data_IF_063310562313
#
_entry.id   IF_063310562313
#
_cell.length_a   1.000
_cell.length_b   1.000
_cell.length_c   1.000
_cell.angle_alpha   90.00
_cell.angle_beta   90.00
_cell.angle_gamma   90.00
#
_symmetry.space_group_name_H-M   'P 1'
#
loop_
_entity.id
_entity.type
_entity.pdbx_description
1 polymer ?
#
# COMPACT_ATOMS: atom_id res chain seq x y z
N UNK A 1 -12.44 -0.18 -16.68
CA UNK A 1 -10.96 -1.18 -16.63
C UNK A 1 -11.36 -2.31 -17.01
N UNK A 2 -10.28 -3.02 -17.26
CA UNK A 2 -10.33 -4.42 -17.68
C UNK A 2 -8.89 -4.88 -16.75
N UNK A 3 -9.38 -6.30 -16.21
CA UNK A 3 -8.38 -6.91 -15.33
C UNK A 3 -7.43 -7.45 -16.34
N UNK A 4 -6.23 -8.04 -15.25
CA UNK A 4 -5.05 -8.53 -16.18
C UNK A 4 -5.67 -9.75 -16.72
N UNK A 5 -6.55 -10.59 -15.53
CA UNK A 5 -6.96 -11.98 -16.23
C UNK A 5 -7.64 -11.64 -17.23
N UNK A 6 -8.88 -10.96 -17.34
CA UNK A 6 -9.83 -10.83 -18.60
C UNK A 6 -9.08 -10.30 -19.42
N UNK A 7 -7.88 -9.52 -19.86
CA UNK A 7 -6.97 -8.92 -20.60
C UNK A 7 -6.15 -10.14 -21.12
N UNK A 8 -5.65 -11.03 -20.58
CA UNK A 8 -5.00 -12.16 -21.05
C UNK A 8 -6.26 -13.48 -21.49
N UNK A 9 -7.28 -13.17 -20.76
CA UNK A 9 -8.31 -14.62 -21.38
C UNK A 9 -8.52 -14.24 -22.80
N UNK A 10 -8.77 -12.65 -23.27
CA UNK A 10 -8.79 -12.07 -24.61
C UNK A 10 -7.80 -12.29 -25.74
N UNK A 11 -6.82 -12.65 -25.08
CA UNK A 11 -5.29 -13.03 -26.11
C UNK A 11 -5.30 -14.30 -26.09
N UNK A 12 -5.79 -15.10 -25.75
CA UNK A 12 -5.82 -16.65 -25.73
C UNK A 12 -6.91 -16.89 -26.60
N UNK A 13 -7.99 -16.37 -26.65
CA UNK A 13 -8.73 -16.40 -27.29
C UNK A 13 -9.21 -15.66 -28.87
N UNK A 14 -8.41 -14.69 -28.88
CA UNK A 14 -7.54 -14.61 -30.24
C UNK A 14 -6.65 -14.86 -30.88
N UNK A 15 -5.85 -15.76 -29.98
CA UNK A 15 -5.09 -16.70 -30.44
C UNK A 15 -5.65 -18.50 -31.04
N UNK A 16 -6.51 -19.03 -29.96
CA UNK A 16 -7.40 -19.97 -30.14
C UNK A 16 -9.14 -19.93 -29.88
N UNK A 17 -9.45 -19.25 -30.42
CA UNK A 17 -11.08 -19.01 -30.14
C UNK A 17 -12.17 -20.18 -29.94
N UNK A 18 -11.68 -21.64 -30.41
CA UNK A 18 -12.13 -22.98 -30.38
C UNK A 18 -11.97 -23.88 -29.50
N UNK A 19 -10.97 -23.60 -28.41
CA UNK A 19 -10.60 -24.29 -27.57
C UNK A 19 -9.76 -25.59 -27.28
N UNK A 20 -9.40 -25.63 -28.61
CA UNK A 20 -8.92 -27.11 -28.87
C UNK A 20 -7.17 -27.08 -28.86
N UNK A 21 -6.73 -26.08 -29.33
CA UNK A 21 -5.46 -25.45 -29.00
C UNK A 21 -4.80 -24.85 -28.31
N UNK A 22 -5.56 -24.93 -27.18
CA UNK A 22 -5.00 -22.96 -26.25
C UNK A 22 -3.71 -23.88 -25.56
N UNK A 23 -2.39 -22.45 -25.72
CA UNK A 23 -1.23 -22.96 -25.30
C UNK A 23 -1.11 -22.83 -24.09
N UNK A 24 -0.62 -23.34 -23.25
CA UNK A 24 -0.14 -22.91 -21.53
C UNK A 24 -0.52 -21.68 -21.78
N UNK A 25 -1.38 -21.09 -20.36
CA UNK A 25 -1.35 -19.93 -19.78
C UNK A 25 -0.18 -19.44 -19.66
N UNK A 26 -0.14 -18.44 -19.19
CA UNK A 26 1.19 -17.33 -18.72
C UNK A 26 0.65 -16.20 -18.10
N UNK A 27 -0.50 -16.28 -17.53
CA UNK A 27 -1.42 -15.60 -17.13
C UNK A 27 -0.54 -14.81 -15.69
N UNK A 28 -0.04 -15.65 -14.97
CA UNK A 28 1.11 -15.44 -13.67
C UNK A 28 2.44 -15.03 -14.48
N UNK A 29 2.94 -15.34 -15.29
CA UNK A 29 4.08 -14.19 -15.92
C UNK A 29 3.50 -13.13 -16.39
N UNK A 30 2.77 -13.05 -16.87
CA UNK A 30 2.02 -11.49 -17.24
C UNK A 30 1.89 -10.54 -15.74
N UNK A 31 0.85 -11.21 -15.29
CA UNK A 31 0.84 -10.79 -13.58
C UNK A 31 2.35 -9.96 -12.78
N UNK A 32 3.25 -11.14 -12.94
CA UNK A 32 4.24 -10.88 -12.63
C UNK A 32 4.90 -9.68 -13.32
N UNK A 33 5.22 -9.33 -14.80
CA UNK A 33 5.75 -8.76 -15.62
C UNK A 33 5.38 -7.33 -15.43
N UNK A 34 3.81 -7.16 -15.19
CA UNK A 34 3.37 -6.00 -14.51
C UNK A 34 3.89 -5.48 -13.40
N UNK A 35 3.67 -5.94 -12.37
CA UNK A 35 4.19 -5.57 -10.89
C UNK A 35 5.50 -5.42 -11.37
N UNK A 36 6.55 -5.95 -11.63
CA UNK A 36 7.97 -5.58 -12.12
C UNK A 36 7.71 -4.18 -13.02
N UNK A 37 6.92 -4.07 -13.74
CA UNK A 37 7.06 -3.09 -14.47
C UNK A 37 6.61 -1.86 -13.90
N UNK A 38 5.25 -1.87 -12.67
CA UNK A 38 4.72 -0.90 -11.82
C UNK A 38 6.12 -0.21 -10.92
N UNK A 39 6.44 -1.62 -10.31
CA UNK A 39 7.40 -0.74 -9.74
C UNK A 39 8.83 -0.02 -9.91
N UNK A 40 8.95 -0.76 -11.74
CA UNK A 40 10.19 0.71 -12.63
C UNK A 40 9.21 1.57 -12.70
N UNK A 41 8.27 1.97 -12.77
CA UNK A 41 7.38 2.71 -13.42
C UNK A 41 7.70 3.76 -11.94
N UNK A 42 7.50 3.79 -10.93
CA UNK A 42 7.61 4.12 -9.47
C UNK A 42 9.01 5.26 -8.90
N UNK A 43 9.89 3.78 -9.34
CA UNK A 43 11.03 4.39 -9.50
C UNK A 43 11.28 5.72 -10.17
N UNK A 44 10.86 5.59 -11.58
CA UNK A 44 11.27 5.99 -12.46
C UNK A 44 10.81 7.75 -12.43
N UNK A 45 9.28 7.86 -11.95
CA UNK A 45 8.67 8.87 -11.37
C UNK A 45 9.26 9.20 -9.94
N UNK A 46 9.77 9.03 -8.99
CA UNK A 46 10.24 9.36 -8.11
C UNK A 46 11.92 10.04 -8.25
N UNK A 47 12.55 9.85 -9.49
CA UNK A 47 13.78 9.97 -10.18
C UNK A 47 14.90 9.14 -9.22
N UNK A 48 14.79 7.95 -8.17
CA UNK A 48 15.06 6.91 -7.73
C UNK A 48 15.96 5.96 -8.67
N UNK A 49 16.90 5.20 -8.89
CA UNK A 49 17.45 4.61 -9.77
C UNK A 49 19.01 4.81 -10.74
N UNK A 50 18.69 6.26 -11.06
CA UNK A 50 20.06 7.00 -12.01
C UNK A 50 21.89 6.65 -11.49
N UNK A 51 21.58 6.87 -10.20
CA UNK A 51 22.91 6.48 -9.51
C UNK A 51 23.07 4.79 -8.57
N UNK A 52 22.51 3.97 -9.00
CA UNK A 52 22.08 3.39 -8.06
C UNK A 52 20.41 3.43 -7.50
N UNK A 53 19.69 2.24 -6.93
CA UNK A 53 18.61 2.65 -5.71
C UNK A 53 19.39 2.47 -4.37
N UNK A 54 19.71 4.25 -4.06
CA UNK A 54 20.16 4.05 -2.70
C UNK A 54 19.12 4.46 -1.97
N UNK A 55 18.39 3.26 -2.29
CA UNK A 55 17.08 3.26 -1.25
C UNK A 55 16.79 3.15 0.72
N UNK A 56 17.76 3.49 1.18
CA UNK A 56 18.02 3.77 2.21
C UNK A 56 16.64 4.19 3.07
N UNK A 57 16.24 5.63 2.40
CA UNK A 57 14.90 6.55 2.74
C UNK A 57 13.76 5.67 2.60
N UNK A 58 13.14 5.15 3.57
CA UNK A 58 11.40 4.90 3.82
C UNK A 58 10.60 6.13 3.22
N UNK A 59 9.90 5.59 2.48
CA UNK A 59 8.78 6.51 1.73
C UNK A 59 9.14 7.29 0.79
N UNK A 60 10.67 7.31 0.44
CA UNK A 60 11.51 8.04 -0.76
C UNK A 60 10.35 8.19 -2.70
N UNK A 61 9.76 7.12 -2.50
CA UNK A 61 8.53 7.16 -3.53
C UNK A 61 6.93 7.37 -3.10
N UNK A 62 7.06 8.02 -1.83
CA UNK A 62 5.94 8.37 -1.59
C UNK A 62 6.06 9.84 -2.10
N UNK A 63 4.67 9.65 -2.92
CA UNK A 63 4.32 10.86 -3.03
C UNK A 63 3.98 12.01 -1.83
N UNK A 64 4.15 12.91 -1.27
CA UNK A 64 3.80 14.51 -0.56
C UNK A 64 2.80 14.79 -0.83
N UNK A 65 1.50 14.73 -0.49
CA UNK A 65 0.56 15.13 -0.65
C UNK A 65 0.85 16.28 -0.57
N UNK A 66 -0.15 17.37 -1.75
CA UNK A 66 0.07 18.81 -1.59
C UNK A 66 -0.89 19.30 -0.28
N UNK A 67 -1.95 18.83 -0.25
CA UNK A 67 -2.66 19.35 1.04
C UNK A 67 -2.54 19.32 2.40
N UNK A 68 -1.31 18.29 2.68
CA UNK A 68 -0.28 18.27 4.34
C UNK A 68 0.34 19.40 4.23
N UNK A 69 0.51 20.13 4.93
CA UNK A 69 1.16 21.09 5.32
C UNK A 69 2.81 20.78 5.83
N UNK A 70 3.59 21.64 4.78
CA UNK A 70 4.88 20.51 4.89
C UNK A 70 5.94 22.39 5.47
N UNK A 71 6.53 22.66 6.60
CA UNK A 71 7.49 23.13 7.06
C UNK A 71 8.21 23.56 6.11
N UNK A 72 8.43 25.12 6.05
CA UNK A 72 9.44 25.69 4.48
C UNK A 72 9.27 25.26 3.66
N UNK A 73 7.96 24.38 2.69
CA UNK A 73 7.71 24.19 1.65
C UNK A 73 6.21 24.82 1.45
N UNK A 74 5.27 24.92 1.60
CA UNK A 74 3.89 25.42 1.63
C UNK A 74 3.42 26.06 2.89
N UNK A 75 3.95 25.70 4.20
CA UNK A 75 3.50 26.50 4.91
C UNK A 75 4.85 26.94 5.94
N UNK A 76 4.94 28.40 6.66
CA UNK A 76 5.70 28.65 7.07
C UNK A 76 7.01 27.64 7.69
N UNK A 77 8.68 27.78 8.08
CA UNK A 77 9.22 27.34 8.90
C UNK A 77 8.84 27.24 9.98
N UNK A 78 8.58 28.28 10.37
CA UNK A 78 8.20 28.95 11.83
C UNK A 78 6.71 29.05 12.56
N UNK A 79 6.60 28.14 11.75
CA UNK A 79 4.69 28.36 11.34
C UNK A 79 4.51 28.10 13.22
N UNK A 80 5.09 27.17 14.01
CA UNK A 80 4.90 26.86 15.53
C UNK A 80 4.62 27.80 16.70
N UNK A 81 5.18 28.66 16.06
CA UNK A 81 5.80 30.29 16.95
C UNK A 81 4.47 31.00 17.27
N UNK A 82 3.78 31.23 16.34
CA UNK A 82 2.39 31.91 16.55
C UNK A 82 1.34 30.66 16.95
N UNK A 83 0.59 30.36 17.83
CA UNK A 83 -0.29 29.78 19.12
C UNK A 83 -1.50 29.84 18.42
N UNK A 84 -1.65 31.04 18.24
CA UNK A 84 -3.02 31.60 17.82
C UNK A 84 -3.80 30.81 17.00
N UNK A 85 -2.42 30.74 15.72
CA UNK A 85 -3.02 30.34 14.23
C UNK A 85 -2.32 28.56 13.96
N UNK A 86 -2.42 28.08 14.57
CA UNK A 86 -2.02 26.86 14.63
C UNK A 86 -2.98 25.45 14.25
N UNK A 87 -4.33 26.31 14.41
CA UNK A 87 -5.78 25.53 13.49
C UNK A 87 -5.24 25.50 12.21
N UNK A 88 -4.94 26.97 11.51
CA UNK A 88 -4.39 27.07 9.71
C UNK A 88 -3.69 26.06 9.04
N UNK A 89 -2.85 25.60 10.33
CA UNK A 89 -1.61 24.23 9.53
C UNK A 89 -2.39 22.98 10.15
N UNK A 90 -3.57 22.79 10.91
CA UNK A 90 -4.04 21.76 11.22
C UNK A 90 -4.39 20.59 10.01
N UNK A 91 -4.37 19.15 10.14
CA UNK A 91 -4.01 18.33 8.59
C UNK A 91 -5.52 17.78 9.20
N UNK A 92 -6.37 17.55 8.14
CA UNK A 92 -7.87 16.94 8.58
C UNK A 92 -7.28 15.88 7.62
N UNK A 93 -7.93 14.92 8.32
CA UNK A 93 -7.95 13.05 8.12
C UNK A 93 -9.46 12.83 7.47
N UNK A 94 -9.93 13.29 5.91
CA UNK A 94 -10.95 12.21 5.77
C UNK A 94 -10.79 11.33 4.98
N UNK A 95 -10.87 10.40 6.39
CA UNK A 95 -10.63 8.78 5.70
C UNK A 95 -11.76 8.75 5.04
N UNK A 96 -12.25 8.44 3.76
CA UNK A 96 -13.35 7.55 3.02
C UNK A 96 -13.27 6.15 2.94
N UNK A 97 -14.28 5.30 3.94
CA UNK A 97 -13.70 3.95 4.66
C UNK A 97 -14.45 3.38 3.75
N UNK A 98 -14.42 3.62 2.13
CA UNK A 98 -14.55 2.76 0.71
C UNK A 98 -13.24 1.70 0.42
N UNK A 99 -11.70 2.14 1.13
CA UNK A 99 -10.62 1.75 0.74
C UNK A 99 -10.59 0.11 1.00
N UNK A 100 -10.83 -0.58 -0.14
CA UNK A 100 -10.58 -2.25 0.13
C UNK A 100 -9.06 -2.12 -0.31
N UNK A 101 -8.38 -2.00 1.02
CA UNK A 101 -6.97 -2.83 0.98
C UNK A 101 -7.12 -4.15 1.64
N UNK A 102 -7.14 -5.07 1.01
CA UNK A 102 -6.95 -6.68 1.48
C UNK A 102 -5.83 -6.70 1.22
N UNK A 103 -4.53 -7.39 2.28
CA UNK A 103 -3.64 -7.58 2.33
C UNK A 103 -4.12 -9.44 2.26
N UNK A 104 -3.81 -10.20 1.08
CA UNK A 104 -3.58 -11.54 0.99
C UNK A 104 -2.19 -12.54 1.52
N UNK A 105 -2.10 -13.31 2.38
CA UNK A 105 -0.66 -14.14 2.50
C UNK A 105 -0.38 -14.41 1.33
N UNK A 106 1.03 -14.16 1.55
CA UNK A 106 1.93 -14.23 0.24
C UNK A 106 3.00 -16.09 0.75
N UNK A 107 3.08 -16.94 0.08
CA UNK A 107 3.91 -17.92 0.38
C UNK A 107 4.90 -17.70 0.51
N UNK A 108 5.66 -17.63 0.30
CA UNK A 108 6.74 -17.01 1.30
C UNK A 108 7.60 -15.75 0.46
N UNK A 109 8.25 -15.05 1.22
CA UNK A 109 9.38 -14.43 0.72
C UNK A 109 10.60 -14.50 -0.10
N UNK A 110 10.60 -15.67 -0.31
CA UNK A 110 11.86 -16.32 -1.57
C UNK A 110 10.76 -16.32 -2.68
N UNK A 111 10.17 -17.21 -2.40
CA UNK A 111 9.01 -17.30 -3.59
C UNK A 111 8.40 -16.11 -4.08
N UNK A 112 8.06 -15.09 -3.52
CA UNK A 112 7.24 -14.17 -3.45
C UNK A 112 7.94 -12.44 -2.88
N UNK A 113 8.97 -12.08 -3.88
CA UNK A 113 9.53 -11.06 -2.57
C UNK A 113 8.80 -9.67 -2.74
N UNK A 114 8.67 -9.19 -1.91
CA UNK A 114 8.01 -7.65 -1.76
C UNK A 114 8.95 -6.70 -2.43
N UNK A 115 8.69 -5.89 -3.31
CA UNK A 115 9.67 -5.03 -4.41
C UNK A 115 9.70 -3.73 -3.84
N UNK A 116 8.57 -3.58 -3.00
CA UNK A 116 8.60 -2.16 -2.20
C UNK A 116 8.73 -2.36 -0.68
N UNK A 117 9.61 -2.42 -0.55
CA UNK A 117 10.26 -2.64 1.41
C UNK A 117 10.18 -1.49 1.84
N UNK A 118 9.38 -0.92 2.36
CA UNK A 118 9.06 0.38 2.93
C UNK A 118 9.46 1.63 2.09
N UNK A 119 9.43 1.15 0.54
CA UNK A 119 10.09 2.84 -0.13
C UNK A 119 8.98 3.67 -0.54
N UNK A 120 7.59 3.44 -0.68
CA UNK A 120 5.96 3.92 -0.54
C UNK A 120 5.39 4.41 0.65
N UNK A 121 4.22 3.69 0.62
CA UNK A 121 3.57 4.28 1.75
C UNK A 121 2.97 3.11 2.83
N UNK A 122 3.82 1.61 2.58
CA UNK A 122 3.74 1.38 3.51
C UNK A 122 5.16 0.71 4.30
N UNK A 123 4.81 0.50 5.44
CA UNK A 123 6.63 0.25 6.01
C UNK A 123 6.86 -1.24 5.59
N UNK A 124 8.10 -1.58 5.55
CA UNK A 124 8.40 -3.04 5.75
C UNK A 124 8.42 -3.52 6.43
N UNK A 125 7.70 -5.07 5.68
CA UNK A 125 7.42 -5.80 6.48
C UNK A 125 7.96 -6.34 7.74
N UNK A 126 9.64 -6.52 7.98
CA UNK A 126 10.00 -7.31 8.86
C UNK A 126 10.32 -5.70 10.54
N UNK A 127 9.97 -4.25 9.67
CA UNK A 127 10.40 -3.71 10.56
C UNK A 127 8.52 -3.52 11.51
N UNK A 128 7.13 -4.00 10.90
CA UNK A 128 5.68 -3.78 11.01
C UNK A 128 5.94 -5.18 12.17
N UNK A 129 6.24 -6.46 11.68
CA UNK A 129 6.67 -7.65 12.15
C UNK A 129 7.23 -7.65 13.66
N UNK A 130 8.53 -6.70 14.04
CA UNK A 130 9.00 -6.60 15.03
C UNK A 130 8.15 -5.66 16.18
N UNK A 131 7.64 -4.58 15.59
CA UNK A 131 6.74 -3.88 15.97
C UNK A 131 5.49 -4.60 16.71
N UNK A 132 5.11 -5.54 16.14
CA UNK A 132 3.70 -6.06 16.33
C UNK A 132 4.19 -7.05 17.67
N UNK A 133 5.34 -7.62 17.58
CA UNK A 133 6.17 -8.26 18.18
C UNK A 133 6.52 -7.95 19.74
N UNK A 134 6.20 -6.40 19.87
CA UNK A 134 6.70 -6.11 21.31
C UNK A 134 5.40 -5.83 21.92
N UNK A 135 4.24 -5.98 21.41
CA UNK A 135 3.16 -5.80 22.16
C UNK A 135 2.61 -7.58 22.23
N UNK A 136 3.09 -8.91 22.18
CA UNK A 136 2.86 -10.18 22.54
C UNK A 136 1.57 -10.13 22.46
N UNK A 137 0.63 -9.69 21.84
CA UNK A 137 -0.74 -9.76 21.77
C UNK A 137 -1.45 -9.11 22.45
N UNK A 138 -1.11 -8.25 23.75
CA UNK A 138 -1.50 -7.42 24.68
C UNK A 138 -1.36 -5.97 23.69
N UNK A 139 -2.74 -5.63 23.09
CA UNK A 139 -2.69 -4.20 22.19
C UNK A 139 -3.70 -3.48 23.50
N UNK A 140 -3.10 -2.19 23.52
CA UNK A 140 -3.74 -1.23 24.24
C UNK A 140 -5.15 -1.35 23.51
N UNK A 141 -6.04 -0.78 25.01
CA UNK A 141 -7.26 -1.03 24.79
C UNK A 141 -7.53 0.24 23.53
N UNK A 142 -8.29 0.36 22.47
CA UNK A 142 -9.19 1.46 21.73
C UNK A 142 -9.57 2.58 22.50
N UNK A 143 -9.56 3.73 22.55
CA UNK A 143 -10.63 4.23 23.00
C UNK A 143 -10.96 4.99 22.50
N UNK A 144 -12.53 4.48 22.18
CA UNK A 144 -13.79 5.21 21.56
C UNK A 144 -14.38 5.63 21.98
N UNK A 145 -13.90 7.17 21.68
CA UNK A 145 -15.00 8.19 22.16
C UNK A 145 -15.90 8.35 21.44
N UNK A 146 -16.50 7.75 20.37
CA UNK A 146 -17.48 7.84 19.98
C UNK A 146 -18.90 7.28 20.44
N UNK A 147 -19.89 7.22 20.96
CA UNK A 147 -21.62 6.77 20.77
C UNK A 147 -21.32 5.22 20.51
N UNK A 148 -21.15 4.48 20.86
CA UNK A 148 -21.34 2.85 21.10
C UNK A 148 -22.22 2.39 19.42
N UNK A 149 -21.16 2.81 18.50
CA UNK A 149 -20.94 2.23 17.33
C UNK A 149 -21.02 1.17 16.62
N UNK A 150 -21.92 -0.30 16.30
CA UNK A 150 -21.84 -1.59 16.08
C UNK A 150 -20.47 -1.57 15.04
N UNK A 151 -20.30 -0.75 14.28
CA UNK A 151 -19.58 -0.39 12.93
C UNK A 151 -18.33 -0.59 13.49
N UNK A 152 -17.87 0.11 14.62
CA UNK A 152 -16.37 0.20 14.89
C UNK A 152 -16.18 -0.92 15.96
N UNK A 153 -17.06 -1.34 16.47
CA UNK A 153 -16.93 -2.70 17.35
C UNK A 153 -16.99 -4.00 16.52
N UNK A 154 -17.57 -4.19 15.46
CA UNK A 154 -17.46 -4.95 14.66
C UNK A 154 -16.41 -5.13 13.75
N UNK A 155 -15.57 -4.35 13.45
CA UNK A 155 -14.53 -4.36 12.32
C UNK A 155 -13.50 -5.01 12.35
N UNK A 156 -13.31 -5.72 13.76
CA UNK A 156 -12.10 -6.92 14.30
C UNK A 156 -12.41 -8.17 14.00
N UNK A 157 -14.25 -8.26 13.88
CA UNK A 157 -14.63 -9.51 13.76
C UNK A 157 -14.37 -10.13 12.49
N UNK A 158 -14.28 -9.83 11.32
CA UNK A 158 -14.07 -10.51 10.22
C UNK A 158 -12.15 -10.92 9.93
N UNK A 159 -12.19 -12.05 10.59
CA UNK A 159 -10.82 -12.60 9.88
C UNK A 159 -11.09 -13.77 8.84
N UNK A 160 -10.87 -13.41 7.90
CA UNK A 160 -11.01 -14.60 6.80
C UNK A 160 -9.50 -14.89 6.89
N UNK A 161 -9.49 -16.41 6.06
CA UNK A 161 -8.08 -16.92 6.91
C UNK A 161 -7.12 -17.02 5.98
N UNK A 162 -7.14 -16.11 4.74
CA UNK A 162 -6.39 -16.04 3.71
C UNK A 162 -5.61 -14.41 3.50
N UNK A 163 -6.56 -13.75 4.20
CA UNK A 163 -5.94 -12.44 4.88
C UNK A 163 -4.82 -12.45 5.39
N UNK A 164 -3.64 -11.69 5.57
CA UNK A 164 -2.83 -11.50 6.28
C UNK A 164 -3.41 -10.60 7.26
N UNK A 165 -2.80 -10.86 8.59
CA UNK A 165 -3.08 -9.75 9.79
C UNK A 165 -2.19 -8.82 10.03
N UNK A 166 -2.72 -7.49 9.64
CA UNK A 166 -1.66 -6.42 9.89
C UNK A 166 -2.00 -6.17 11.03
#
# INVERSE_FOLDING_TARGET
>A
QVSATEYYSTLERMSDNTGMNVPKSRSHEVLRMIHQWRHLRNLKQSGVGYAGVDANQPGILAVKCPACPHPGINIPSNWYLEREKLWLYKVFFGLDANFHLTQFNVSSEERDPGLNKGWAYMVDNHVLQQFIAIFQGQWPPEKSDCSDHNAVKLANHCGDHNLATT
#
